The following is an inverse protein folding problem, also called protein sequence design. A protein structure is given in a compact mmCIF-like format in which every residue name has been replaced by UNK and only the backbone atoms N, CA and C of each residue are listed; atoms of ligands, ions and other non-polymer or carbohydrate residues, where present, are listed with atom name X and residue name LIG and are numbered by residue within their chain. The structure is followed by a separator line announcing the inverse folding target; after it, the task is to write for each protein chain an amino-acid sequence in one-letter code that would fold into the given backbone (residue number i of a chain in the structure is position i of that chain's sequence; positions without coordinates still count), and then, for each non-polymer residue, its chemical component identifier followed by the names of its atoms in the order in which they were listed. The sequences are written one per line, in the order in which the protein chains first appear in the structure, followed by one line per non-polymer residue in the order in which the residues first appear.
data_IF_543119125081
#
_entry.id   IF_543119125081
#
_cell.length_a   1.000
_cell.length_b   1.000
_cell.length_c   1.000
_cell.angle_alpha   90.00
_cell.angle_beta   90.00
_cell.angle_gamma   90.00
#
_symmetry.space_group_name_H-M   'P 1'
#
loop_
_entity.id
_entity.type
_entity.pdbx_description
1 polymer ?
#
# COMPACT_ATOMS: atom_id res chain seq x y z
N UNK A 1 -17.22 36.02 11.74
CA UNK A 1 -17.77 34.90 11.00
C UNK A 1 -16.51 34.61 10.48
N UNK A 2 -16.25 35.34 9.82
CA UNK A 2 -14.95 34.36 8.55
C UNK A 2 -13.38 33.95 9.31
N UNK A 3 -13.51 34.39 10.55
CA UNK A 3 -12.36 33.87 11.23
C UNK A 3 -12.42 32.33 11.88
N UNK A 4 -13.86 32.34 12.86
CA UNK A 4 -13.89 31.28 12.95
C UNK A 4 -14.39 30.11 11.84
N UNK A 5 -14.85 30.48 10.60
CA UNK A 5 -15.12 29.21 9.54
C UNK A 5 -13.25 28.76 9.13
N UNK A 6 -12.40 29.58 9.29
CA UNK A 6 -10.66 29.67 8.71
C UNK A 6 -10.37 28.43 9.58
N UNK A 7 -10.73 29.07 10.73
CA UNK A 7 -10.00 28.04 12.02
C UNK A 7 -10.52 26.23 12.06
N UNK A 8 -12.00 26.48 11.72
CA UNK A 8 -12.43 25.21 11.39
C UNK A 8 -11.66 24.37 10.01
N UNK A 9 -11.95 25.35 9.46
CA UNK A 9 -11.43 24.56 7.92
C UNK A 9 -9.67 23.75 8.18
N UNK A 10 -8.61 25.31 8.63
CA UNK A 10 -7.37 24.38 9.03
C UNK A 10 -7.29 23.42 10.23
N UNK A 11 -7.99 23.14 11.09
CA UNK A 11 -8.49 22.11 11.98
C UNK A 11 -8.59 20.82 10.98
N UNK A 12 -9.97 20.97 10.16
CA UNK A 12 -10.29 19.90 9.47
C UNK A 12 -8.72 19.73 8.29
N UNK A 13 -8.34 20.11 7.59
CA UNK A 13 -7.11 19.79 6.91
C UNK A 13 -5.56 19.11 8.26
N UNK A 14 -5.56 19.82 8.91
CA UNK A 14 -4.60 19.13 9.43
C UNK A 14 -5.04 17.59 9.87
N UNK A 15 -6.13 17.62 10.60
CA UNK A 15 -6.47 16.48 10.80
C UNK A 15 -6.71 15.13 9.80
N UNK A 16 -7.35 15.43 8.85
CA UNK A 16 -7.12 14.77 7.21
C UNK A 16 -5.60 14.88 6.93
N UNK A 17 -4.64 15.43 6.94
CA UNK A 17 -3.43 15.49 6.37
C UNK A 17 -2.73 13.92 7.87
N UNK A 18 -2.93 14.33 8.66
CA UNK A 18 -2.55 13.41 9.89
C UNK A 18 -2.92 12.10 9.56
N UNK A 19 -4.04 11.61 8.91
CA UNK A 19 -4.52 10.47 9.14
C UNK A 19 -4.29 10.13 7.22
N UNK A 20 -4.19 10.53 6.33
CA UNK A 20 -3.61 10.57 5.03
C UNK A 20 -1.89 10.44 5.31
N UNK A 21 -1.30 11.04 5.68
CA UNK A 21 0.13 10.76 5.73
C UNK A 21 0.77 10.06 6.50
N UNK A 22 0.38 9.25 6.99
CA UNK A 22 0.95 7.85 7.70
C UNK A 22 0.85 6.86 6.58
N UNK A 23 1.61 6.55 5.94
CA UNK A 23 1.58 5.74 4.50
C UNK A 23 1.29 4.42 5.37
N UNK A 24 1.39 3.32 4.55
CA UNK A 24 1.40 1.73 5.23
C UNK A 24 2.95 1.86 6.16
N UNK A 25 3.35 0.77 7.08
CA UNK A 25 4.12 0.59 7.93
C UNK A 25 4.79 -0.89 7.63
N UNK A 26 5.80 -0.61 8.00
CA UNK A 26 6.40 -2.37 7.84
C UNK A 26 6.77 -3.11 6.58
N UNK A 27 6.65 -3.85 6.69
CA UNK A 27 7.00 -5.36 5.84
C UNK A 27 6.04 -4.92 4.01
N UNK A 28 5.05 -4.89 4.86
CA UNK A 28 3.66 -4.42 3.64
C UNK A 28 4.45 -3.43 2.42
N UNK A 29 4.85 -2.56 3.04
CA UNK A 29 5.20 -1.20 2.12
C UNK A 29 6.69 -1.35 1.80
N UNK A 30 7.50 -2.36 1.87
CA UNK A 30 8.62 -2.72 1.23
C UNK A 30 8.15 -3.19 -0.08
N UNK A 31 6.51 -4.17 -0.25
CA UNK A 31 6.39 -4.40 -1.32
C UNK A 31 6.03 -3.67 -2.84
N UNK A 32 6.33 -3.83 -3.53
CA UNK A 32 6.02 -3.05 -4.90
C UNK A 32 4.67 -3.18 -4.75
N UNK A 33 4.14 -1.92 -5.38
CA UNK A 33 2.75 -1.38 -5.95
C UNK A 33 2.25 -1.78 -7.01
N UNK A 34 0.83 -2.99 -7.29
CA UNK A 34 0.13 -3.29 -8.78
C UNK A 34 0.31 -1.90 -9.89
N UNK A 35 0.39 -2.00 -10.38
CA UNK A 35 -0.26 -0.77 -11.93
C UNK A 35 -0.67 -1.51 -13.18
N UNK A 36 -0.89 -0.68 -14.15
CA UNK A 36 -1.40 -0.80 -15.48
C UNK A 36 -0.92 -2.19 -16.06
N UNK A 37 0.50 -2.60 -16.09
CA UNK A 37 1.64 -3.35 -16.20
C UNK A 37 1.70 -4.57 -15.48
N UNK A 38 1.52 -4.37 -14.24
CA UNK A 38 1.89 -5.78 -13.48
C UNK A 38 0.69 -5.65 -12.28
N UNK A 39 1.01 -7.14 -11.86
CA UNK A 39 0.32 -7.33 -10.51
C UNK A 39 1.29 -8.40 -9.84
N UNK A 40 0.84 -7.42 -8.30
CA UNK A 40 2.03 -7.67 -6.35
C UNK A 40 0.80 -8.74 -6.40
N UNK A 41 0.91 -9.59 -6.56
CA UNK A 41 -0.12 -10.87 -5.47
C UNK A 41 1.14 -11.15 -4.30
N UNK A 42 0.41 -11.22 -2.89
CA UNK A 42 1.06 -11.64 -1.77
C UNK A 42 0.65 -13.04 -1.12
N UNK A 43 1.32 -13.81 -0.85
CA UNK A 43 1.32 -15.30 -0.58
C UNK A 43 1.74 -15.39 1.00
N UNK A 44 0.89 -15.74 1.84
CA UNK A 44 1.11 -16.33 2.98
C UNK A 44 1.62 -17.50 3.47
N UNK A 45 2.50 -17.99 4.19
CA UNK A 45 3.49 -18.35 4.64
C UNK A 45 3.38 -20.04 3.75
N UNK A 46 1.32 -20.62 4.40
CA UNK A 46 0.99 -21.59 4.25
C UNK A 46 0.54 -21.61 2.65
N UNK A 47 0.42 -21.09 2.05
CA UNK A 47 0.31 -20.59 0.69
C UNK A 47 1.22 -20.64 -0.57
N UNK A 48 2.51 -20.95 -0.01
CA UNK A 48 3.79 -20.80 -0.41
C UNK A 48 4.28 -22.07 -1.35
N UNK A 49 3.73 -23.18 -0.46
CA UNK A 49 4.35 -24.69 -1.15
C UNK A 49 3.90 -24.98 -2.88
N UNK A 50 3.40 -24.59 -3.35
CA UNK A 50 3.28 -24.27 -4.64
C UNK A 50 3.42 -23.32 -5.41
N UNK A 51 4.83 -22.32 -5.17
CA UNK A 51 5.45 -21.65 -5.76
C UNK A 51 7.13 -22.03 -6.46
N UNK A 52 7.87 -21.88 -7.43
CA UNK A 52 8.64 -22.30 -7.45
C UNK A 52 9.75 -21.95 -6.88
N UNK A 53 10.75 -22.68 -6.87
CA UNK A 53 11.62 -22.46 -5.28
C UNK A 53 12.55 -21.27 -5.19
N UNK A 54 12.36 -20.30 -6.20
CA UNK A 54 13.12 -19.38 -6.55
C UNK A 54 11.87 -18.17 -5.55
N UNK A 55 11.13 -18.67 -5.65
CA UNK A 55 9.67 -17.30 -5.31
C UNK A 55 9.38 -17.80 -3.78
N UNK A 56 10.02 -18.88 -3.27
CA UNK A 56 9.77 -19.64 -1.83
C UNK A 56 10.30 -18.17 -0.94
N UNK A 57 11.10 -17.69 -1.25
CA UNK A 57 11.67 -16.90 -0.15
C UNK A 57 11.43 -15.39 -0.09
N UNK A 58 10.31 -15.40 -1.54
CA UNK A 58 9.71 -14.02 -1.30
C UNK A 58 8.30 -14.18 -1.05
N UNK A 59 7.74 -13.49 0.14
CA UNK A 59 6.32 -12.94 0.49
C UNK A 59 5.53 -12.44 -0.97
N UNK A 60 5.72 -12.43 -2.40
CA UNK A 60 4.84 -11.83 -3.17
C UNK A 60 5.95 -12.87 -4.57
N UNK A 61 4.85 -12.71 -5.62
CA UNK A 61 4.83 -12.74 -6.77
C UNK A 61 4.66 -11.38 -7.59
N UNK A 62 5.23 -10.92 -9.02
CA UNK A 62 5.06 -10.19 -9.85
C UNK A 62 4.66 -11.12 -11.12
N UNK A 63 3.51 -10.51 -11.27
CA UNK A 63 2.91 -11.22 -12.80
C UNK A 63 2.85 -10.17 -14.20
N UNK A 64 3.51 -10.13 -14.89
CA UNK A 64 3.23 -9.48 -16.14
C UNK A 64 1.58 -9.17 -16.94
N UNK A 65 1.13 -8.30 -16.42
CA UNK A 65 -0.48 -7.83 -17.76
C UNK A 65 0.43 -8.16 -18.84
N UNK A 66 -0.57 -8.78 -19.86
CA UNK A 66 -0.65 -8.94 -20.91
C UNK A 66 -1.99 -7.89 -21.75
N UNK A 67 -1.08 -7.06 -23.10
CA UNK A 67 -1.94 -5.71 -23.45
C UNK A 67 -2.93 -6.64 -24.21
#
# INVERSE_FOLDING_TARGET
MMIRSLTLLLVLFATLTGCATHGCTGNACKRPDSNNRELVIWWPPDMREGLDDRDHERDYTVVQLKD
#
